data_IF_470934617298
#
_entry.id   IF_470934617298
#
_cell.length_a   1.000
_cell.length_b   1.000
_cell.length_c   1.000
_cell.angle_alpha   90.00
_cell.angle_beta   90.00
_cell.angle_gamma   90.00
#
_symmetry.space_group_name_H-M   'P 1'
#
loop_
_entity.id
_entity.type
_entity.pdbx_description
1 polymer ?
#
# COMPACT_ATOMS: atom_id res chain seq x y z
N UNK A 1 15.25 -17.23 -11.89
CA UNK A 1 16.03 -17.51 -10.47
C UNK A 1 14.30 -17.45 -9.81
N UNK A 2 14.42 -18.76 -9.00
CA UNK A 2 13.19 -19.01 -8.11
C UNK A 2 13.39 -18.59 -6.71
N UNK A 3 12.78 -17.77 -6.86
CA UNK A 3 12.54 -16.86 -5.89
C UNK A 3 12.69 -17.43 -4.43
N UNK A 4 12.60 -17.45 -2.77
CA UNK A 4 12.12 -18.54 -2.05
C UNK A 4 10.70 -17.84 -1.65
N UNK A 5 9.66 -18.29 -1.76
CA UNK A 5 8.64 -18.21 -2.27
C UNK A 5 8.05 -17.45 -0.45
N UNK A 6 8.32 -18.26 0.15
CA UNK A 6 8.31 -18.23 1.81
C UNK A 6 8.63 -17.09 2.47
N UNK A 7 10.00 -16.49 2.07
CA UNK A 7 10.51 -15.23 2.69
C UNK A 7 9.98 -14.33 2.36
N UNK A 8 9.27 -14.26 0.73
CA UNK A 8 9.25 -13.04 0.00
C UNK A 8 7.34 -12.65 1.06
N UNK A 9 6.93 -13.63 0.89
CA UNK A 9 5.73 -13.66 1.10
C UNK A 9 5.68 -13.15 3.15
N UNK A 10 6.64 -13.63 3.80
CA UNK A 10 6.86 -13.64 5.33
C UNK A 10 7.02 -11.94 5.42
N UNK A 11 8.30 -11.33 4.84
CA UNK A 11 8.67 -10.13 4.87
C UNK A 11 7.92 -9.19 4.23
N UNK A 12 7.27 -9.38 3.14
CA UNK A 12 6.06 -8.32 2.97
C UNK A 12 4.86 -7.85 3.73
N UNK A 13 4.26 -9.54 4.06
CA UNK A 13 3.25 -9.26 5.27
C UNK A 13 3.60 -8.78 6.65
N UNK A 14 5.03 -8.58 7.27
CA UNK A 14 5.82 -8.23 7.90
C UNK A 14 5.80 -6.59 8.19
N UNK A 15 6.16 -6.23 6.81
CA UNK A 15 6.19 -4.70 6.43
C UNK A 15 4.85 -4.17 6.31
N UNK A 16 3.94 -4.79 5.96
CA UNK A 16 2.70 -4.21 5.48
C UNK A 16 1.71 -4.78 7.30
N UNK A 17 2.21 -5.45 7.82
CA UNK A 17 1.42 -5.26 9.66
C UNK A 17 2.20 -4.37 10.68
N UNK A 18 3.47 -4.06 9.87
CA UNK A 18 4.20 -2.38 11.04
C UNK A 18 3.34 -1.04 10.21
N UNK A 19 3.56 -1.58 8.84
CA UNK A 19 2.73 0.01 8.61
C UNK A 19 1.13 -0.07 8.93
N UNK A 20 0.24 -1.08 8.96
CA UNK A 20 -1.09 -1.05 9.48
C UNK A 20 -0.67 -0.20 10.95
N UNK A 21 -0.13 -0.88 11.38
CA UNK A 21 0.00 -0.59 12.96
C UNK A 21 0.62 0.88 12.89
N UNK A 22 1.71 1.41 12.58
CA UNK A 22 2.10 2.51 12.45
C UNK A 22 0.85 3.61 11.96
N UNK A 23 0.31 3.53 10.66
CA UNK A 23 -0.26 3.88 10.25
C UNK A 23 -1.81 4.52 11.47
N UNK A 24 -2.34 3.44 12.45
CA UNK A 24 -3.07 3.13 12.89
C UNK A 24 -2.99 3.66 14.35
N UNK A 25 -1.93 3.58 14.62
CA UNK A 25 -1.47 4.79 15.93
C UNK A 25 -1.43 6.15 15.41
N UNK A 26 -1.03 6.65 14.37
CA UNK A 26 -0.93 7.77 14.15
C UNK A 26 -2.28 8.47 13.96
N UNK A 27 -2.95 7.66 13.69
CA UNK A 27 -4.31 8.25 13.12
C UNK A 27 -5.31 8.50 14.36
N UNK A 28 -4.91 7.60 15.41
CA UNK A 28 -5.63 7.46 16.71
C UNK A 28 -6.90 6.81 16.77
N UNK A 29 -7.01 5.61 16.00
CA UNK A 29 -8.06 5.08 15.56
C UNK A 29 -8.14 3.52 16.03
N UNK A 30 -6.79 2.92 16.73
CA UNK A 30 -6.50 1.44 16.42
C UNK A 30 -7.84 0.36 16.91
N UNK A 31 -8.82 1.15 17.96
CA UNK A 31 -9.78 0.28 17.96
C UNK A 31 -11.36 0.74 17.39
N UNK A 32 -10.91 1.06 15.97
CA UNK A 32 -12.08 1.90 15.18
C UNK A 32 -12.18 0.30 14.34
N UNK A 33 -13.69 0.53 14.32
CA UNK A 33 -14.35 -0.98 12.90
C UNK A 33 -13.07 -0.20 11.66
N UNK A 34 -13.06 0.72 11.03
CA UNK A 34 -13.09 1.40 10.00
C UNK A 34 -11.41 1.18 9.78
N UNK A 35 -10.56 0.49 10.25
CA UNK A 35 -9.22 -0.51 10.40
C UNK A 35 -9.56 -1.07 9.68
N UNK A 36 -10.03 -1.94 9.24
CA UNK A 36 -10.08 -2.78 8.31
C UNK A 36 -10.89 -2.17 6.55
N UNK A 37 -11.45 -1.40 6.24
CA UNK A 37 -11.75 -0.36 5.33
C UNK A 37 -10.21 0.33 5.22
N UNK A 38 -9.77 1.23 5.91
CA UNK A 38 -8.29 1.60 5.92
C UNK A 38 -7.10 1.04 5.31
N UNK A 39 -7.43 -0.65 5.92
CA UNK A 39 -6.36 -1.54 5.27
C UNK A 39 -6.69 -1.76 3.70
N UNK A 40 -7.33 -1.33 3.27
CA UNK A 40 -7.20 -1.77 2.17
C UNK A 40 -6.58 -2.25 1.03
N UNK A 41 -5.78 -0.53 0.84
CA UNK A 41 -4.43 -0.71 0.25
C UNK A 41 -3.64 -1.53 0.10
N UNK A 42 -3.21 -2.19 1.86
CA UNK A 42 -2.37 -2.87 2.45
C UNK A 42 -2.50 -4.90 1.87
N UNK A 43 -4.19 -4.47 2.31
CA UNK A 43 -4.41 -5.91 1.42
C UNK A 43 -4.30 -6.09 0.26
N UNK A 44 -4.43 -5.34 -0.38
CA UNK A 44 -4.55 -5.11 -2.25
C UNK A 44 -3.12 -5.61 -2.33
N UNK A 45 -1.92 -4.76 -1.75
CA UNK A 45 -1.02 -5.07 -1.85
C UNK A 45 -0.21 -6.69 -1.40
N UNK A 46 -0.25 -7.00 -0.27
CA UNK A 46 0.26 -8.35 -0.10
C UNK A 46 -0.53 -9.56 -1.11
N UNK A 47 -1.96 -9.06 -1.64
CA UNK A 47 -2.78 -9.95 -2.63
C UNK A 47 -1.52 -10.19 -3.75
N UNK A 48 -1.82 -9.00 -4.48
CA UNK A 48 -0.52 -8.42 -5.72
C UNK A 48 0.57 -9.05 -5.57
N UNK A 49 1.67 -9.32 -4.60
CA UNK A 49 2.85 -9.78 -4.17
C UNK A 49 2.53 -11.43 -4.39
N UNK A 50 1.69 -11.55 -3.66
CA UNK A 50 1.29 -13.06 -3.29
C UNK A 50 1.05 -13.94 -4.64
N UNK A 51 0.01 -12.94 -5.66
CA UNK A 51 0.61 -13.83 -6.70
C UNK A 51 1.11 -13.55 -7.59
N UNK A 52 1.79 -12.83 -7.37
CA UNK A 52 3.42 -12.50 -8.60
C UNK A 52 4.32 -13.10 -8.41
N UNK A 53 4.60 -13.44 -6.83
CA UNK A 53 5.69 -14.61 -6.44
C UNK A 53 5.06 -15.73 -6.93
N UNK A 54 3.49 -16.44 -6.78
CA UNK A 54 3.26 -17.59 -7.48
C UNK A 54 3.33 -17.93 -8.66
N UNK A 55 3.22 -16.34 -9.26
CA UNK A 55 3.34 -16.63 -10.86
C UNK A 55 4.53 -16.72 -11.18
N UNK A 56 5.55 -16.73 -9.96
CA UNK A 56 7.29 -16.59 -10.54
C UNK A 56 7.33 -15.70 -11.86
N UNK A 57 6.34 -14.60 -12.12
CA UNK A 57 6.59 -13.40 -13.27
C UNK A 57 7.46 -12.21 -12.59
N UNK A 58 8.74 -12.02 -13.35
CA UNK A 58 9.38 -11.03 -12.59
C UNK A 58 8.45 -9.43 -12.94
N UNK A 59 8.05 -9.64 -14.34
CA UNK A 59 6.92 -8.28 -14.43
C UNK A 59 5.94 -7.67 -13.71
N UNK A 60 5.20 -9.08 -12.85
CA UNK A 60 4.52 -9.08 -12.13
C UNK A 60 4.59 -8.74 -10.74
N UNK A 61 5.80 -9.12 -10.26
CA UNK A 61 6.43 -8.72 -8.98
C UNK A 61 6.73 -7.12 -9.26
N UNK A 62 7.59 -6.60 -10.28
CA UNK A 62 7.73 -5.29 -10.48
C UNK A 62 6.29 -4.33 -10.31
N UNK A 63 5.10 -5.19 -10.74
CA UNK A 63 3.80 -4.04 -10.76
C UNK A 63 3.42 -4.11 -9.66
N UNK A 64 3.75 -5.14 -8.65
CA UNK A 64 2.87 -5.60 -7.56
C UNK A 64 3.74 -4.40 -6.09
N UNK A 65 5.21 -4.46 -6.51
CA UNK A 65 6.38 -3.43 -5.77
C UNK A 65 5.63 -2.15 -6.12
N UNK A 66 5.22 -1.66 -7.70
CA UNK A 66 4.83 -0.17 -7.64
C UNK A 66 3.50 -0.14 -7.03
N UNK A 67 2.25 -0.91 -7.05
CA UNK A 67 1.11 -1.13 -5.88
C UNK A 67 1.50 -0.47 -4.94
N UNK A 68 2.30 -1.41 -4.00
CA UNK A 68 2.54 -1.54 -2.46
C UNK A 68 3.13 -0.08 -2.41
N UNK A 69 4.34 0.25 -3.12
CA UNK A 69 4.68 1.61 -3.10
C UNK A 69 3.95 3.02 -2.82
N UNK A 70 3.37 3.03 -4.06
CA UNK A 70 2.59 3.98 -4.39
C UNK A 70 1.48 3.96 -3.42
N UNK A 71 0.90 3.13 -2.97
CA UNK A 71 -0.42 3.34 -1.99
C UNK A 71 -0.08 3.49 -0.52
N UNK A 72 0.89 2.77 -0.32
CA UNK A 72 1.65 3.05 1.08
C UNK A 72 2.44 4.31 1.17
N UNK A 73 2.80 5.07 0.18
CA UNK A 73 3.35 6.07 0.31
C UNK A 73 1.95 7.26 0.66
N UNK A 74 0.91 7.40 -0.63
CA UNK A 74 -0.18 8.10 -0.18
C UNK A 74 -0.97 7.98 0.82
N UNK A 75 -1.09 6.84 1.66
CA UNK A 75 -1.56 6.58 3.18
C UNK A 75 -0.99 7.47 3.56
N UNK A 76 0.71 7.23 4.35
CA UNK A 76 1.45 7.65 4.86
C UNK A 76 1.44 9.17 5.19
N UNK A 77 0.83 9.56 4.00
CA UNK A 77 1.11 11.12 3.42
C UNK A 77 0.04 11.90 4.37
N UNK A 78 -1.03 10.84 4.17
CA UNK A 78 -2.37 11.41 4.71
C UNK A 78 -2.82 11.09 6.18
N UNK A 79 -1.81 9.84 6.73
CA UNK A 79 -1.82 10.15 8.18
C UNK A 79 -0.78 10.83 8.90
N UNK A 80 0.21 11.50 8.35
CA UNK A 80 1.21 12.12 8.87
C UNK A 80 0.60 13.29 8.50
N UNK A 81 -0.22 14.25 7.53
CA UNK A 81 -0.93 15.58 7.67
C UNK A 81 -1.72 15.34 8.00
N UNK A 82 -2.74 14.46 8.81
CA UNK A 82 -3.83 14.40 9.49
C UNK A 82 -3.19 14.20 11.11
N UNK A 83 -2.25 13.62 11.54
CA UNK A 83 -1.37 13.75 13.10
C UNK A 83 -0.75 14.83 13.53
N UNK A 84 -0.21 16.02 12.30
CA UNK A 84 0.55 16.86 12.12
C UNK A 84 -0.30 18.60 12.26
N UNK A 85 -2.35 17.86 12.13
CA UNK A 85 -2.74 18.84 11.86
C UNK A 85 -2.44 19.93 10.75
N UNK A 86 -2.24 19.70 10.00
CA UNK A 86 -1.46 20.49 8.18
C UNK A 86 -2.35 20.93 8.02
N UNK A 87 -2.21 22.32 8.13
CA UNK A 87 -3.67 23.19 7.34
C UNK A 87 -4.77 22.65 8.25
N UNK A 88 -4.92 22.51 9.47
CA UNK A 88 -6.18 22.37 10.24
C UNK A 88 -6.85 21.04 9.41
N UNK A 89 -6.04 19.97 8.81
CA UNK A 89 -6.88 18.90 8.62
C UNK A 89 -7.64 18.08 9.76
N UNK A 90 -7.32 17.76 10.62
CA UNK A 90 -7.93 17.36 11.88
C UNK A 90 -8.56 18.27 12.66
N UNK A 91 -8.36 19.87 12.59
CA UNK A 91 -9.28 20.18 13.79
C UNK A 91 -10.08 21.61 12.83
N UNK A 92 -10.06 22.05 11.16
CA UNK A 92 -10.18 23.20 10.84
C UNK A 92 -11.96 22.59 10.31
N UNK A 93 -12.41 21.43 10.61
CA UNK A 93 -13.83 21.21 10.38
C UNK A 93 -14.30 19.69 10.87
N UNK A 94 -15.57 20.09 11.11
CA UNK A 94 -16.44 18.68 11.17
C UNK A 94 -16.46 17.32 10.62
N UNK A 95 -16.33 17.37 9.22
CA UNK A 95 -16.02 16.54 8.37
C UNK A 95 -15.06 16.13 8.02
N UNK A 96 -13.77 16.60 8.66
CA UNK A 96 -12.21 16.77 8.11
C UNK A 96 -12.31 14.88 8.23
N UNK A 97 -12.76 14.06 9.13
CA UNK A 97 -12.80 12.98 9.13
C UNK A 97 -13.22 12.15 8.46
N UNK A 98 -13.98 12.52 7.24
CA UNK A 98 -14.58 11.94 5.95
C UNK A 98 -13.44 11.39 5.12
N UNK A 99 -12.10 12.02 5.40
CA UNK A 99 -10.93 11.73 4.40
C UNK A 99 -10.73 10.54 4.99
N UNK A 100 -10.85 9.98 5.88
CA UNK A 100 -10.17 8.37 5.89
C UNK A 100 -11.52 7.15 5.28
N UNK A 101 -12.36 7.84 4.73
CA UNK A 101 -13.76 7.14 4.26
C UNK A 101 -13.06 6.89 2.95
N UNK A 102 -12.66 8.09 1.89
CA UNK A 102 -12.32 8.27 0.69
C UNK A 102 -10.50 8.17 0.44
N UNK A 103 -9.96 8.21 1.44
CA UNK A 103 -8.34 8.13 1.30
C UNK A 103 -8.11 6.64 0.79
N UNK A 104 -9.04 5.24 1.54
CA UNK A 104 -8.56 3.99 0.95
C UNK A 104 -8.75 3.74 -0.41
N UNK A 105 -9.92 4.22 -0.84
CA UNK A 105 -10.13 4.41 -2.70
C UNK A 105 -9.30 5.14 -3.42
N UNK A 106 -8.40 6.44 -2.75
CA UNK A 106 -7.58 7.14 -3.40
C UNK A 106 -6.14 6.23 -3.28
N UNK A 107 -5.88 6.32 -2.52
CA UNK A 107 -4.51 4.94 -2.21
C UNK A 107 -4.20 3.90 -3.52
N UNK A 108 -5.60 3.40 -3.66
CA UNK A 108 -5.84 2.18 -4.18
C UNK A 108 -6.09 2.32 -5.83
N UNK A 109 -6.41 3.54 -6.21
CA UNK A 109 -6.50 4.44 -7.54
C UNK A 109 -4.63 4.93 -7.82
N UNK A 110 -4.12 5.80 -7.01
CA UNK A 110 -2.63 5.67 -6.49
C UNK A 110 -1.92 4.53 -6.77
N UNK A 111 -2.09 3.67 -5.98
CA UNK A 111 -1.67 2.04 -6.08
C UNK A 111 -2.10 1.63 -7.71
N UNK A 112 -2.95 1.79 -8.38
CA UNK A 112 -2.63 1.47 -9.95
C UNK A 112 -2.00 1.94 -11.04
N UNK A 113 -2.13 3.36 -10.76
CA UNK A 113 -0.94 3.89 -11.46
C UNK A 113 0.57 3.80 -10.94
N UNK A 114 0.78 3.39 -9.95
CA UNK A 114 2.21 2.86 -9.64
C UNK A 114 2.07 1.43 -10.25
N UNK A 115 1.21 0.56 -9.89
CA UNK A 115 1.34 -0.54 -10.49
C UNK A 115 1.70 -0.50 -12.07
N UNK A 116 0.92 -0.17 -12.95
CA UNK A 116 1.41 -0.06 -14.51
C UNK A 116 2.77 0.88 -14.36
N UNK A 117 3.17 1.90 -13.85
CA UNK A 117 4.17 2.58 -14.17
C UNK A 117 5.51 1.54 -13.81
N UNK A 118 5.34 0.61 -12.81
CA UNK A 118 6.31 -0.13 -12.88
C UNK A 118 6.59 -1.38 -13.54
N UNK A 119 5.24 -1.75 -13.94
CA UNK A 119 5.13 -3.13 -14.75
C UNK A 119 6.68 -2.68 -15.91
N UNK A 120 6.48 -1.65 -16.40
CA UNK A 120 7.57 -1.20 -17.61
C UNK A 120 8.92 -1.79 -17.69
N UNK A 121 9.42 -0.94 -16.12
CA UNK A 121 10.97 -2.03 -16.12
C UNK A 121 10.53 -3.56 -15.52
N UNK A 122 9.82 -4.16 -15.27
CA UNK A 122 9.47 -5.29 -15.00
C UNK A 122 9.44 -5.67 -16.57
N UNK A 123 8.86 -5.79 -17.62
CA UNK A 123 8.71 -6.26 -18.88
C UNK A 123 10.61 -6.23 -19.46
N UNK A 124 11.11 -4.89 -19.17
CA UNK A 124 13.01 -4.56 -19.48
C UNK A 124 13.42 -6.05 -18.75
N UNK A 125 13.17 -5.86 -17.53
CA UNK A 125 14.01 -6.89 -16.89
C UNK A 125 13.72 -8.74 -17.06
N UNK A 126 11.65 -8.81 -17.41
CA UNK A 126 11.58 -10.16 -17.85
C UNK A 126 12.59 -10.79 -19.30
N UNK A 127 12.60 -9.73 -19.99
CA UNK A 127 13.40 -10.20 -21.77
C UNK A 127 14.48 -10.06 -21.11
N UNK A 128 15.62 -9.69 -20.27
CA UNK A 128 16.93 -9.95 -19.90
C UNK A 128 17.42 -11.59 -19.42
N UNK A 129 16.19 -12.22 -18.93
CA UNK A 129 16.45 -13.22 -17.99
C UNK A 129 15.69 -14.49 -18.95
N UNK A 130 15.19 -13.86 -20.24
CA UNK A 130 14.91 -15.37 -21.42
C UNK A 130 16.24 -15.53 -22.63
#
# INVERSE_FOLDING_TARGET
MKLPVNRHRRLSLAILLVTAFALYVLADILLNPFIIWTSLPLYLSYYFIDRAVSSGSIKRLYAAYGFMLAAIAFSVFYHFTWYTDWQGTRTGSSTSALIFVWMPVYSVIIGFVGYFLASLPGVLAERRQG
#
